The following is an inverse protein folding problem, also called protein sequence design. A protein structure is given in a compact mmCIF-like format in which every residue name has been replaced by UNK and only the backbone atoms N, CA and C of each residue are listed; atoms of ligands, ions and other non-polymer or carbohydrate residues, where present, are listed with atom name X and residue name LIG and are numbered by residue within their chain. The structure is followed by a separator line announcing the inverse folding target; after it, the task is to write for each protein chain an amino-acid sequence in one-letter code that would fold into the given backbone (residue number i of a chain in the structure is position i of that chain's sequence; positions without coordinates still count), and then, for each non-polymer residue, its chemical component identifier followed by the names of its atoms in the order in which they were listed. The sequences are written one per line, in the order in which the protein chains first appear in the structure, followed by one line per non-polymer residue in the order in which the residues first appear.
data_IF_443370770295
#
_entry.id   IF_443370770295
#
_cell.length_a   1.000
_cell.length_b   1.000
_cell.length_c   1.000
_cell.angle_alpha   90.00
_cell.angle_beta   90.00
_cell.angle_gamma   90.00
#
_symmetry.space_group_name_H-M   'P 1'
#
loop_
_entity.id
_entity.type
_entity.pdbx_description
1 polymer ?
#
# COMPACT_ATOMS: atom_id res chain seq x y z
N UNK A 1 -18.14 -35.97 -5.41
CA UNK A 1 -18.15 -34.44 -5.72
C UNK A 1 -17.33 -33.69 -5.61
N UNK A 2 -17.08 -33.49 -7.10
CA UNK A 2 -15.84 -32.52 -7.45
C UNK A 2 -16.36 -31.17 -7.30
N UNK A 3 -15.71 -30.02 -6.13
CA UNK A 3 -15.56 -29.07 -6.39
C UNK A 3 -15.08 -28.56 -6.76
N UNK A 4 -15.49 -27.93 -8.07
CA UNK A 4 -14.95 -27.50 -9.64
C UNK A 4 -14.41 -26.45 -8.71
N UNK A 5 -12.73 -26.31 -8.82
CA UNK A 5 -11.99 -25.32 -8.08
C UNK A 5 -11.74 -24.27 -9.10
N UNK A 6 -12.89 -23.51 -9.39
CA UNK A 6 -12.69 -22.14 -9.84
C UNK A 6 -11.78 -20.87 -9.11
N UNK A 7 -10.19 -20.71 -9.48
CA UNK A 7 -9.52 -20.01 -8.86
C UNK A 7 -10.79 -18.83 -8.62
N UNK A 8 -10.81 -17.68 -7.46
CA UNK A 8 -11.60 -17.21 -7.16
C UNK A 8 -11.04 -15.72 -7.90
N UNK A 9 -11.73 -14.99 -9.02
CA UNK A 9 -11.70 -14.41 -9.87
C UNK A 9 -11.02 -12.91 -9.36
N UNK A 10 -10.26 -12.29 -9.60
CA UNK A 10 -9.80 -11.07 -8.63
C UNK A 10 -10.47 -10.13 -9.65
N UNK A 11 -10.78 -8.99 -9.63
CA UNK A 11 -11.45 -8.01 -10.15
C UNK A 11 -10.48 -7.60 -10.88
N UNK A 12 -10.67 -6.83 -12.47
CA UNK A 12 -9.77 -6.15 -12.86
C UNK A 12 -9.59 -4.62 -12.38
N UNK A 13 -10.50 -3.97 -11.37
CA UNK A 13 -10.20 -2.90 -10.75
C UNK A 13 -8.97 -2.41 -9.69
N UNK A 14 -8.42 -4.21 -9.69
CA UNK A 14 -6.95 -4.15 -8.73
C UNK A 14 -6.07 -4.14 -9.62
N UNK A 15 -6.06 -4.45 -10.92
CA UNK A 15 -5.08 -4.00 -11.95
C UNK A 15 -5.06 -2.83 -12.21
N UNK A 16 -6.10 -2.41 -12.43
CA UNK A 16 -5.98 -0.90 -12.49
C UNK A 16 -5.40 0.15 -11.45
N UNK A 17 -6.11 -0.08 -10.34
CA UNK A 17 -5.17 0.66 -9.39
C UNK A 17 -4.23 0.02 -8.74
N UNK A 18 -3.24 -1.17 -9.16
CA UNK A 18 -1.96 -1.13 -9.56
C UNK A 18 -1.21 -0.52 -9.94
N UNK A 19 -1.58 -0.29 -11.66
CA UNK A 19 -0.61 0.46 -12.49
C UNK A 19 -0.72 2.29 -12.24
N UNK A 20 -1.97 2.44 -11.80
CA UNK A 20 -2.54 3.77 -11.01
C UNK A 20 -1.67 4.06 -10.26
N UNK A 21 -1.26 3.15 -9.11
CA UNK A 21 -0.29 3.44 -7.87
C UNK A 21 1.05 3.59 -8.48
N UNK A 22 1.38 2.90 -9.39
CA UNK A 22 2.84 2.55 -10.13
C UNK A 22 3.32 3.74 -10.86
N UNK A 23 1.66 4.09 -11.72
CA UNK A 23 2.42 5.63 -12.38
C UNK A 23 2.37 6.24 -11.58
N UNK A 24 2.09 6.77 -10.44
CA UNK A 24 1.93 7.96 -9.58
C UNK A 24 2.87 7.80 -8.63
N UNK A 25 3.36 6.23 -8.40
CA UNK A 25 5.04 6.23 -7.28
C UNK A 25 6.10 7.14 -8.33
N UNK A 26 6.36 6.78 -9.34
CA UNK A 26 7.33 7.55 -10.65
C UNK A 26 7.87 8.74 -10.55
N UNK A 27 6.87 9.78 -10.57
CA UNK A 27 6.77 11.09 -9.89
C UNK A 27 7.35 11.25 -8.85
N UNK A 28 6.77 10.69 -7.63
CA UNK A 28 7.36 10.61 -5.93
C UNK A 28 8.50 10.32 -5.60
N UNK A 29 9.01 9.17 -6.59
CA UNK A 29 10.39 8.76 -6.54
C UNK A 29 11.17 9.90 -6.94
N UNK A 30 11.01 11.10 -8.23
CA UNK A 30 11.67 11.92 -8.58
C UNK A 30 11.59 12.96 -7.98
N UNK A 31 10.48 13.37 -7.08
CA UNK A 31 10.07 14.34 -6.36
C UNK A 31 11.15 14.74 -5.39
N UNK A 32 10.77 13.14 -4.50
CA UNK A 32 11.63 12.56 -3.03
C UNK A 32 13.52 13.19 -3.22
N UNK A 33 13.68 13.14 -4.48
CA UNK A 33 15.32 13.75 -5.02
C UNK A 33 15.31 15.15 -5.00
N UNK A 34 14.51 15.33 -5.17
CA UNK A 34 14.43 17.12 -5.17
C UNK A 34 13.90 18.04 -4.19
N UNK A 35 12.94 17.47 -3.46
CA UNK A 35 12.70 18.10 -2.14
C UNK A 35 13.39 18.36 -1.09
N UNK A 36 13.82 19.59 -0.51
CA UNK A 36 14.56 20.17 0.21
C UNK A 36 13.62 20.14 1.77
N UNK A 37 14.35 19.61 2.60
CA UNK A 37 13.94 19.63 4.18
C UNK A 37 13.02 18.15 4.34
N UNK A 38 13.29 16.81 4.07
CA UNK A 38 12.76 15.70 3.82
C UNK A 38 13.61 15.42 4.87
N UNK A 39 12.49 14.64 5.89
CA UNK A 39 13.45 13.37 7.34
C UNK A 39 13.66 12.10 6.89
N UNK A 40 14.18 11.46 7.65
CA UNK A 40 14.04 10.21 7.61
C UNK A 40 12.96 9.47 7.49
N UNK A 41 12.05 10.04 8.15
CA UNK A 41 10.17 9.29 7.85
C UNK A 41 9.70 9.52 7.08
N UNK A 42 9.94 10.36 6.01
CA UNK A 42 9.65 10.58 4.33
C UNK A 42 10.38 9.42 3.55
N UNK A 43 11.43 9.08 3.72
CA UNK A 43 12.60 8.44 2.76
C UNK A 43 11.64 6.66 3.40
N UNK A 44 11.02 6.41 4.51
CA UNK A 44 10.77 5.49 5.32
C UNK A 44 9.43 5.24 4.76
N UNK A 45 8.61 6.18 4.80
CA UNK A 45 7.09 6.33 4.03
C UNK A 45 7.17 5.78 2.62
N UNK A 46 8.32 6.29 1.88
CA UNK A 46 8.22 6.35 0.66
C UNK A 46 8.60 4.36 0.26
N UNK A 47 9.55 4.01 0.90
CA UNK A 47 10.09 2.83 1.31
C UNK A 47 8.99 2.13 1.62
N UNK A 48 8.66 2.23 2.31
CA UNK A 48 7.03 1.02 3.14
C UNK A 48 6.03 1.00 1.61
N UNK A 49 5.96 1.82 0.95
CA UNK A 49 4.85 2.50 0.38
C UNK A 49 5.11 1.03 -1.47
N UNK A 50 6.93 1.43 -1.55
CA UNK A 50 6.99 0.67 -2.74
C UNK A 50 6.69 -0.92 -1.91
N UNK A 51 6.88 -1.30 -1.47
CA UNK A 51 6.97 -2.75 -0.78
C UNK A 51 5.16 -3.05 -0.55
N UNK A 52 4.53 -2.18 -0.16
CA UNK A 52 3.04 -1.96 -0.32
C UNK A 52 2.65 -2.48 -2.21
N UNK A 53 2.73 -1.34 -2.85
CA UNK A 53 3.12 -1.88 -4.28
C UNK A 53 3.21 -3.47 -4.71
N UNK A 54 4.04 -3.70 -4.41
CA UNK A 54 4.68 -5.02 -4.82
C UNK A 54 3.78 -5.76 -4.11
N UNK A 55 2.76 -5.73 -2.67
CA UNK A 55 1.90 -6.50 -2.31
C UNK A 55 0.55 -6.25 -2.95
N UNK A 56 0.22 -5.08 -3.34
CA UNK A 56 -0.95 -5.11 -4.49
C UNK A 56 -0.31 -5.90 -5.50
N UNK A 57 0.37 -6.08 -6.21
CA UNK A 57 0.80 -6.84 -7.76
C UNK A 57 0.33 -8.09 -7.27
N UNK A 58 1.20 -8.44 -6.10
CA UNK A 58 0.80 -9.58 -5.69
C UNK A 58 -0.39 -10.45 -5.24
N UNK A 59 -0.90 -9.86 -4.85
CA UNK A 59 -2.74 -9.39 -4.83
C UNK A 59 -3.79 -9.63 -6.22
N UNK A 60 -3.26 -8.98 -7.00
CA UNK A 60 -4.17 -8.39 -8.40
C UNK A 60 -4.02 -9.17 -9.52
N UNK A 61 -2.62 -9.90 -9.29
CA UNK A 61 -2.28 -11.14 -10.20
C UNK A 61 -2.29 -12.15 -9.90
N UNK A 62 -2.84 -12.43 -8.81
CA UNK A 62 -2.71 -13.68 -7.48
C UNK A 62 -1.26 -14.62 -8.04
N UNK A 63 -0.28 -13.70 -7.64
CA UNK A 63 1.23 -14.17 -7.87
C UNK A 63 1.88 -14.13 -6.44
N UNK A 64 2.29 -15.28 -5.48
CA UNK A 64 2.86 -15.57 -4.63
C UNK A 64 4.26 -14.98 -4.03
N UNK A 65 4.34 -14.20 -3.39
CA UNK A 65 5.70 -13.28 -3.42
C UNK A 65 6.17 -13.30 -1.84
N UNK A 66 7.56 -14.07 -1.65
CA UNK A 66 7.70 -14.52 -0.59
C UNK A 66 6.84 -15.20 0.53
N UNK A 67 6.36 -14.78 1.42
CA UNK A 67 5.83 -15.94 2.83
C UNK A 67 4.54 -15.14 3.10
N UNK A 68 3.64 -15.31 3.86
CA UNK A 68 2.15 -14.98 3.92
C UNK A 68 2.69 -14.39 5.49
N UNK A 69 3.68 -15.11 6.32
CA UNK A 69 3.66 -14.39 7.94
C UNK A 69 4.52 -13.12 7.35
N UNK A 70 5.34 -12.97 6.33
CA UNK A 70 6.01 -11.48 6.09
C UNK A 70 4.75 -10.59 5.89
N UNK A 71 3.72 -10.78 5.20
CA UNK A 71 2.79 -10.17 4.69
C UNK A 71 2.27 -9.31 5.45
N UNK A 72 1.51 -10.46 6.87
CA UNK A 72 1.00 -10.58 8.08
C UNK A 72 1.15 -9.46 8.76
N UNK A 73 2.53 -9.68 9.43
CA UNK A 73 3.50 -8.52 10.38
C UNK A 73 3.58 -6.79 9.32
N UNK A 74 3.89 -7.45 7.93
CA UNK A 74 4.02 -6.08 6.62
C UNK A 74 2.40 -4.99 6.73
N UNK A 75 1.12 -5.92 6.73
CA UNK A 75 0.00 -4.89 6.85
C UNK A 75 0.19 -4.57 7.99
N UNK A 76 0.81 -5.19 9.19
CA UNK A 76 0.30 -3.93 10.54
C UNK A 76 1.53 -3.14 10.36
N UNK A 77 2.48 -2.92 10.15
CA UNK A 77 3.36 -2.09 10.46
C UNK A 77 2.95 -0.83 9.18
N UNK A 78 2.45 -0.99 8.37
CA UNK A 78 1.71 -0.22 6.84
C UNK A 78 0.60 0.61 8.02
N UNK A 79 -0.47 -0.20 8.81
CA UNK A 79 -1.86 0.22 8.99
C UNK A 79 -1.12 1.15 10.44
N UNK A 80 0.08 0.63 11.28
CA UNK A 80 0.01 1.66 12.40
C UNK A 80 1.37 3.15 11.37
N UNK A 81 1.89 2.60 10.36
CA UNK A 81 2.72 4.12 9.78
C UNK A 81 1.39 4.58 9.31
N UNK A 82 0.36 4.02 8.38
CA UNK A 82 -0.91 4.86 7.71
C UNK A 82 -1.52 6.12 8.75
N UNK A 83 -1.46 5.39 9.88
CA UNK A 83 -2.51 5.70 10.89
C UNK A 83 -1.64 7.09 11.57
N UNK A 84 -0.43 7.03 12.03
CA UNK A 84 0.25 7.76 12.24
C UNK A 84 0.59 9.06 11.83
N UNK A 85 1.11 9.12 10.57
CA UNK A 85 1.18 9.76 9.38
C UNK A 85 0.44 10.46 8.49
N UNK A 86 -1.03 9.48 8.36
CA UNK A 86 -1.93 10.15 7.81
C UNK A 86 -3.19 10.83 8.83
N UNK A 87 -3.12 10.16 10.08
CA UNK A 87 -3.67 11.01 11.11
C UNK A 87 -3.58 11.45 12.07
N UNK A 88 -2.63 11.17 12.81
CA UNK A 88 -2.02 11.65 14.09
C UNK A 88 -1.32 12.93 13.53
N UNK A 89 -0.27 12.70 12.16
CA UNK A 89 0.67 14.10 12.53
C UNK A 89 -0.21 15.38 12.24
N UNK A 90 -1.57 15.33 11.11
CA UNK A 90 -2.28 16.71 10.81
C UNK A 90 -2.59 16.61 11.97
N UNK A 91 -3.52 16.13 12.78
CA UNK A 91 -4.20 16.36 14.03
C UNK A 91 -3.11 17.30 15.20
N UNK A 92 -1.92 16.89 15.12
CA UNK A 92 -0.75 17.71 16.07
C UNK A 92 -0.34 18.78 15.42
N UNK A 93 -0.43 18.80 13.92
CA UNK A 93 0.21 20.18 13.23
C UNK A 93 1.18 19.62 12.56
N UNK A 94 2.10 18.24 12.98
CA UNK A 94 3.00 17.81 12.42
C UNK A 94 3.37 18.21 11.06
N UNK A 95 4.89 18.88 9.92
CA UNK A 95 5.18 18.80 8.93
C UNK A 95 5.13 17.38 8.52
N UNK A 96 5.35 17.02 7.28
CA UNK A 96 5.25 16.03 6.09
C UNK A 96 5.26 16.42 5.01
N UNK A 97 6.57 14.89 3.93
CA UNK A 97 6.86 15.76 2.95
C UNK A 97 7.36 17.25 2.85
N UNK A 98 8.47 17.67 3.99
CA UNK A 98 8.54 18.99 4.20
C UNK A 98 7.89 19.76 4.44
N UNK A 99 7.32 20.96 3.75
CA UNK A 99 6.72 22.31 4.38
C UNK A 99 5.79 22.16 2.82
N UNK A 100 5.51 20.76 2.32
CA UNK A 100 4.38 21.03 1.20
C UNK A 100 3.12 21.09 1.59
N UNK A 101 2.19 22.19 0.97
CA UNK A 101 1.03 22.36 1.58
C UNK A 101 -0.05 21.11 0.69
N UNK A 102 0.04 20.07 0.87
CA UNK A 102 -0.79 19.50 1.02
C UNK A 102 -2.78 18.65 0.82
N UNK A 103 -2.95 19.87 2.25
CA UNK A 103 -3.68 19.65 2.79
C UNK A 103 -5.19 19.30 1.70
N UNK A 104 -5.02 20.02 0.39
CA UNK A 104 -6.44 19.96 -0.53
C UNK A 104 -6.48 18.47 -1.22
N UNK A 105 -5.34 17.57 -0.90
CA UNK A 105 -4.90 16.32 -1.27
C UNK A 105 -5.25 15.25 -0.60
N UNK A 106 -5.57 15.63 1.34
CA UNK A 106 -5.67 14.91 2.37
C UNK A 106 -6.07 13.75 1.91
N UNK A 107 -7.91 14.23 1.57
CA UNK A 107 -9.10 13.44 1.38
C UNK A 107 -8.64 12.25 0.74
N UNK A 108 -7.96 12.39 -0.65
CA UNK A 108 -7.90 11.51 -1.37
C UNK A 108 -6.82 10.71 -0.87
N UNK A 109 -5.69 10.86 -0.20
CA UNK A 109 -4.87 10.34 0.45
C UNK A 109 -5.22 8.93 1.22
N UNK A 110 -5.64 9.40 2.29
CA UNK A 110 -6.92 8.86 3.15
C UNK A 110 -7.70 7.70 2.13
N UNK A 111 -7.89 7.70 1.11
CA UNK A 111 -8.94 6.70 0.47
C UNK A 111 -7.84 5.94 -0.52
N UNK A 112 -6.68 6.29 -0.76
CA UNK A 112 -6.00 5.25 -1.32
C UNK A 112 -4.95 4.41 -0.38
N UNK A 113 -4.96 5.15 0.59
CA UNK A 113 -4.18 4.26 1.55
C UNK A 113 -5.18 3.25 2.09
N UNK A 114 -6.37 3.51 2.50
CA UNK A 114 -7.41 2.36 2.97
C UNK A 114 -7.34 1.75 1.62
N UNK A 115 -7.19 2.07 0.18
CA UNK A 115 -7.89 0.87 -0.57
C UNK A 115 -6.09 0.12 -0.51
N UNK A 116 -5.39 0.51 -0.27
CA UNK A 116 -3.81 -0.35 -0.52
C UNK A 116 -4.02 -1.30 0.61
N UNK A 117 -4.35 -0.75 1.80
CA UNK A 117 -4.71 -1.49 3.33
C UNK A 117 -5.31 -2.70 3.35
N UNK A 118 -6.38 -2.13 2.53
CA UNK A 118 -7.42 -3.08 1.71
C UNK A 118 -7.00 -4.77 1.33
N UNK A 119 -5.78 -4.14 0.08
CA UNK A 119 -5.43 -4.96 -0.85
C UNK A 119 -4.58 -5.65 -0.31
N UNK A 120 -3.21 -5.52 1.29
CA UNK A 120 -2.47 -6.02 1.82
C UNK A 120 -3.45 -7.04 2.62
N UNK A 121 -4.47 -6.52 3.57
CA UNK A 121 -5.12 -7.45 4.27
C UNK A 121 -5.91 -8.60 3.50
N UNK A 122 -6.53 -8.20 2.38
CA UNK A 122 -6.58 -9.42 1.24
C UNK A 122 -6.09 -10.64 0.93
N UNK A 123 -4.48 -9.84 0.43
CA UNK A 123 -3.60 -11.00 0.03
C UNK A 123 -3.17 -11.53 1.20
N UNK A 124 -2.69 -11.23 2.52
CA UNK A 124 -1.99 -11.32 3.31
C UNK A 124 -3.13 -12.43 4.32
N UNK A 125 -4.54 -12.23 4.32
CA UNK A 125 -5.10 -13.32 5.22
C UNK A 125 -6.43 -13.69 4.04
N UNK A 126 -7.06 -13.61 3.31
CA UNK A 126 -8.04 -14.00 2.11
C UNK A 126 -7.87 -14.58 1.20
N UNK A 127 -6.52 -14.42 0.74
CA UNK A 127 -6.09 -14.79 -0.79
C UNK A 127 -5.70 -16.36 -0.95
N UNK A 128 -6.41 -17.22 -0.08
CA UNK A 128 -5.85 -18.82 -0.01
C UNK A 128 -5.64 -19.49 -1.02
N UNK A 129 -6.32 -18.98 -2.25
CA UNK A 129 -5.95 -19.63 -3.94
C UNK A 129 -3.97 -19.29 -3.87
N UNK A 130 -3.75 -18.07 -3.72
CA UNK A 130 -2.32 -17.64 -3.15
C UNK A 130 -1.69 -18.39 -2.48
N UNK A 131 -1.52 -18.70 -0.90
CA UNK A 131 -1.28 -19.25 -0.40
C UNK A 131 -1.05 -20.78 0.14
N UNK A 132 -2.19 -20.90 -0.86
CA UNK A 132 -2.75 -22.40 -0.43
C UNK A 132 -3.87 -22.86 1.34
N UNK A 133 -3.76 -23.90 1.65
CA UNK A 133 -4.62 -23.98 3.02
C UNK A 133 -3.14 -23.95 3.91
N UNK A 134 -2.72 -22.36 3.89
CA UNK A 134 -1.93 -22.20 5.20
C UNK A 134 -2.20 -21.41 6.96
#
# INVERSE_FOLDING_TARGET
METSGGRPRISVWWKVFFWLSLIISVPSALAIASLKGLTLLDYADFALSLVAIVGLYGFSYGKRIGNVVFWRYFFYVVLVETTIISLVFPLLGLPRYGSADITSLYIIEIAIALLILSALYRYAYRSAFVWGSA
#
